data_IF_771002736110
#
_entry.id   IF_771002736110
#
_cell.length_a   1.000
_cell.length_b   1.000
_cell.length_c   1.000
_cell.angle_alpha   90.00
_cell.angle_beta   90.00
_cell.angle_gamma   90.00
#
_symmetry.space_group_name_H-M   'P 1'
#
loop_
_entity.id
_entity.type
_entity.pdbx_description
1 polymer ?
#
# COMPACT_ATOMS: atom_id res chain seq x y z
N UNK A 1 -6.46 -12.40 18.14
CA UNK A 1 -4.87 -12.03 16.75
C UNK A 1 -4.81 -12.88 16.07
N UNK A 2 -5.33 -14.40 15.91
CA UNK A 2 -5.07 -15.12 15.46
C UNK A 2 -6.04 -15.26 14.29
N UNK A 3 -7.08 -14.39 14.08
CA UNK A 3 -7.59 -14.15 12.59
C UNK A 3 -7.17 -13.63 11.99
N UNK A 4 -5.86 -12.14 12.44
CA UNK A 4 -5.56 -11.30 11.54
C UNK A 4 -4.34 -11.80 11.06
N UNK A 5 -3.66 -12.25 11.69
CA UNK A 5 -2.32 -12.86 11.38
C UNK A 5 -1.73 -14.40 11.87
N UNK A 6 -1.30 -15.16 11.45
CA UNK A 6 -0.94 -16.94 11.34
C UNK A 6 0.59 -16.82 10.92
N UNK A 7 1.30 -17.60 11.37
CA UNK A 7 2.69 -18.22 10.96
C UNK A 7 3.06 -18.93 10.09
N UNK A 8 2.06 -19.29 9.17
CA UNK A 8 1.61 -19.76 7.78
C UNK A 8 1.25 -18.79 6.44
N UNK A 9 1.82 -19.25 5.05
CA UNK A 9 1.40 -18.54 4.47
C UNK A 9 -0.21 -19.50 4.18
N UNK A 10 -0.65 -18.43 2.96
CA UNK A 10 -1.88 -19.36 2.06
C UNK A 10 -2.90 -19.63 2.24
N UNK A 11 -4.37 -20.01 1.33
CA UNK A 11 -5.98 -19.73 1.77
C UNK A 11 -6.07 -20.52 2.96
N UNK A 12 -7.11 -20.16 3.69
CA UNK A 12 -7.55 -20.97 4.64
C UNK A 12 -9.30 -21.48 4.42
N UNK A 13 -9.85 -21.02 3.22
CA UNK A 13 -10.74 -21.40 2.60
C UNK A 13 -10.95 -20.91 1.15
N UNK A 14 -11.71 -21.66 0.20
CA UNK A 14 -12.20 -20.93 -0.59
C UNK A 14 -13.13 -19.76 -0.90
N UNK A 15 -12.35 -18.64 -1.91
CA UNK A 15 -13.14 -17.50 -1.86
C UNK A 15 -12.90 -16.47 -3.08
N UNK A 16 -13.45 -16.56 -4.02
CA UNK A 16 -13.24 -15.58 -5.38
C UNK A 16 -13.62 -14.27 -4.80
N UNK A 17 -12.42 -13.51 -5.41
CA UNK A 17 -12.50 -12.16 -5.59
C UNK A 17 -13.37 -11.44 -6.58
N UNK A 18 -14.61 -10.76 -6.20
CA UNK A 18 -15.71 -10.02 -7.48
C UNK A 18 -14.91 -9.38 -8.04
N UNK A 19 -15.21 -9.03 -9.68
CA UNK A 19 -14.15 -8.36 -10.43
C UNK A 19 -15.45 -7.61 -11.14
N UNK A 20 -15.47 -6.04 -11.62
CA UNK A 20 -16.15 -5.19 -11.84
C UNK A 20 -16.24 -4.93 -13.19
N UNK A 21 -16.44 -3.47 -13.72
CA UNK A 21 -17.02 -2.75 -15.11
C UNK A 21 -15.24 -2.52 -15.39
N UNK A 22 -14.61 -1.76 -14.80
CA UNK A 22 -13.17 -1.74 -15.29
C UNK A 22 -11.98 -2.03 -15.14
N UNK A 23 -11.17 -1.71 -15.45
CA UNK A 23 -9.51 -2.72 -15.75
C UNK A 23 -9.27 -2.84 -14.09
N UNK A 24 -9.05 -1.92 -13.86
CA UNK A 24 -8.29 -1.84 -12.81
C UNK A 24 -9.66 -2.00 -11.27
N UNK A 25 -9.06 -3.00 -10.38
CA UNK A 25 -9.32 -3.85 -9.37
C UNK A 25 -9.00 -3.52 -8.25
N UNK A 26 -8.95 -2.99 -7.25
CA UNK A 26 -8.17 -2.52 -5.80
C UNK A 26 -9.13 -3.25 -4.64
N UNK A 27 -8.70 -3.68 -3.97
CA UNK A 27 -8.73 -5.26 -2.88
C UNK A 27 -8.12 -4.34 -1.55
N UNK A 28 -8.99 -4.00 -0.81
CA UNK A 28 -8.15 -3.20 0.23
C UNK A 28 -9.72 -2.77 1.28
N UNK A 29 -8.90 -2.35 2.39
CA UNK A 29 -9.77 -1.62 3.52
C UNK A 29 -9.12 -0.25 3.93
N UNK A 30 -9.88 0.74 4.79
CA UNK A 30 -9.77 2.25 4.85
C UNK A 30 -8.64 2.01 6.15
N UNK A 31 -7.12 1.48 5.84
CA UNK A 31 -5.75 1.54 6.49
C UNK A 31 -5.30 2.51 5.85
N UNK A 32 -4.13 3.31 6.91
CA UNK A 32 -2.99 3.76 6.50
C UNK A 32 -2.20 3.41 5.14
N UNK A 33 -2.39 1.90 4.54
CA UNK A 33 -1.51 1.49 3.60
C UNK A 33 -3.03 1.35 2.19
N UNK A 34 -4.32 1.24 2.56
CA UNK A 34 -4.97 0.89 1.75
C UNK A 34 -5.50 2.26 1.32
N UNK A 35 -5.15 3.25 1.86
CA UNK A 35 -5.83 4.39 1.62
C UNK A 35 -5.00 5.34 0.32
N UNK A 36 -3.18 4.98 0.10
CA UNK A 36 -2.36 5.14 -0.56
C UNK A 36 -3.11 4.89 -1.98
N UNK A 37 -3.46 4.15 -2.01
CA UNK A 37 -3.61 3.52 -3.45
C UNK A 37 -5.13 4.20 -4.33
N UNK A 38 -5.95 4.51 -3.79
CA UNK A 38 -7.36 4.75 -3.58
C UNK A 38 -7.06 6.56 -4.06
N UNK A 39 -6.18 7.03 -2.89
CA UNK A 39 -5.60 8.47 -3.36
C UNK A 39 -4.67 8.41 -4.44
N UNK A 40 -3.96 8.00 -5.04
CA UNK A 40 -3.05 7.89 -6.04
C UNK A 40 -4.36 7.76 -7.45
N UNK A 41 -5.34 6.69 -7.21
CA UNK A 41 -6.28 6.44 -8.04
C UNK A 41 -6.84 8.25 -8.51
N UNK A 42 -7.29 8.63 -7.25
CA UNK A 42 -8.28 9.09 -7.64
C UNK A 42 -7.20 10.85 -8.25
N UNK A 43 -6.06 10.87 -7.89
CA UNK A 43 -4.92 11.83 -8.40
C UNK A 43 -4.92 12.13 -10.00
N UNK A 44 -4.75 10.90 -10.54
CA UNK A 44 -4.38 10.44 -11.80
C UNK A 44 -6.09 10.96 -12.20
N UNK A 45 -7.34 10.81 -11.56
CA UNK A 45 -8.60 11.20 -12.07
C UNK A 45 -8.88 12.37 -12.39
N UNK A 46 -8.16 13.34 -11.29
CA UNK A 46 -8.28 14.44 -11.36
C UNK A 46 -7.13 15.37 -12.25
N UNK A 47 -6.25 14.05 -12.72
CA UNK A 47 -5.27 14.73 -13.89
C UNK A 47 -6.18 14.93 -15.13
N UNK A 48 -7.42 13.85 -15.26
CA UNK A 48 -7.96 13.74 -16.42
C UNK A 48 -7.67 12.17 -17.24
N UNK A 49 -6.55 11.73 -16.09
CA UNK A 49 -6.74 10.43 -16.67
C UNK A 49 -7.38 9.57 -16.57
N UNK A 50 -8.89 9.25 -17.73
CA UNK A 50 -9.92 8.51 -17.36
C UNK A 50 -9.55 7.12 -17.72
N UNK A 51 -8.59 6.47 -17.80
CA UNK A 51 -7.99 5.13 -17.97
C UNK A 51 -7.83 4.61 -16.42
N UNK A 52 -7.44 5.45 -15.90
CA UNK A 52 -7.31 5.43 -13.93
C UNK A 52 -8.26 4.82 -13.62
N UNK A 53 -9.69 4.90 -14.05
CA UNK A 53 -10.94 4.37 -13.55
C UNK A 53 -10.66 3.43 -13.13
N UNK A 54 -11.30 2.72 -11.78
CA UNK A 54 -11.16 1.49 -11.12
C UNK A 54 -12.50 0.92 -10.37
N UNK A 55 -12.39 0.04 -9.74
CA UNK A 55 -13.71 -0.88 -9.13
C UNK A 55 -12.42 -1.31 -7.66
N UNK A 56 -13.47 -1.10 -6.19
CA UNK A 56 -12.92 -0.97 -4.99
C UNK A 56 -14.03 -1.91 -4.84
N UNK A 57 -12.71 -3.17 -4.03
CA UNK A 57 -13.46 -4.09 -3.09
C UNK A 57 -13.04 -4.18 -1.74
N UNK A 58 -14.08 -4.23 -0.68
CA UNK A 58 -14.01 -4.13 0.60
C UNK A 58 -13.56 -5.87 0.99
N UNK A 59 -12.24 -5.51 1.74
CA UNK A 59 -11.53 -6.63 2.13
C UNK A 59 -11.81 -6.90 4.35
N UNK A 60 -12.24 -7.69 4.53
CA UNK A 60 -12.68 -7.51 5.80
C UNK A 60 -11.62 -8.47 6.77
N UNK A 61 -10.72 -7.85 6.85
CA UNK A 61 -9.35 -8.64 7.87
C UNK A 61 -9.58 -9.35 9.16
N UNK A 62 -10.64 -8.51 9.55
CA UNK A 62 -11.19 -9.18 10.87
C UNK A 62 -12.17 -10.31 10.64
N UNK A 63 -12.78 -10.43 9.57
CA UNK A 63 -13.10 -11.93 9.16
C UNK A 63 -12.34 -12.24 8.59
N UNK A 64 -11.89 -12.17 8.17
CA UNK A 64 -9.97 -13.40 7.28
C UNK A 64 -10.46 -13.44 5.91
N UNK A 65 -10.95 -12.30 5.47
CA UNK A 65 -11.10 -12.41 3.68
C UNK A 65 -9.76 -12.45 3.12
N UNK A 66 -9.01 -11.82 3.89
CA UNK A 66 -7.58 -12.02 2.88
C UNK A 66 -6.60 -13.40 2.91
N UNK A 67 -7.52 -14.26 3.86
CA UNK A 67 -6.39 -15.35 3.66
C UNK A 67 -8.03 -16.36 2.88
N UNK A 68 -8.34 -15.87 1.85
CA UNK A 68 -9.96 -16.55 0.67
C UNK A 68 -8.80 -17.04 -0.65
N UNK A 69 -8.74 -17.75 -0.78
CA UNK A 69 -8.32 -18.49 -2.27
C UNK A 69 -7.73 -17.41 -3.26
N UNK A 70 -9.02 -16.81 -3.65
CA UNK A 70 -8.86 -15.63 -4.76
C UNK A 70 -8.02 -14.56 -4.22
N UNK A 71 -8.03 -13.84 -2.89
CA UNK A 71 -7.20 -13.03 -2.53
C UNK A 71 -5.48 -13.34 -2.08
N UNK A 72 -4.97 -14.65 -2.17
CA UNK A 72 -3.95 -15.26 -2.10
C UNK A 72 -3.28 -15.53 -3.52
N UNK A 73 -4.08 -15.73 -4.22
CA UNK A 73 -3.61 -15.71 -5.89
C UNK A 73 -3.22 -14.31 -5.85
N UNK A 74 -3.70 -13.29 -5.81
CA UNK A 74 -3.26 -11.39 -5.61
C UNK A 74 -2.40 -11.66 -5.30
N UNK A 75 -1.98 -11.46 -3.56
CA UNK A 75 -1.18 -11.74 -3.26
C UNK A 75 -1.00 -12.50 -1.84
N UNK A 76 0.38 -13.45 -1.95
CA UNK A 76 0.33 -14.51 -1.22
C UNK A 76 1.24 -14.45 -0.38
N UNK A 77 1.39 -12.63 0.22
CA UNK A 77 1.01 -12.31 1.83
C UNK A 77 0.20 -12.00 2.30
N UNK A 78 -1.35 -12.10 1.73
CA UNK A 78 -2.13 -12.02 2.37
C UNK A 78 -2.46 -10.75 3.20
N UNK A 79 -1.92 -9.85 2.60
CA UNK A 79 -1.93 -8.59 3.20
C UNK A 79 -2.80 -7.53 2.09
N UNK A 80 -3.44 -6.31 2.63
CA UNK A 80 -4.27 -5.14 1.99
C UNK A 80 -3.20 -4.13 1.55
N UNK A 81 -3.26 -3.02 0.75
CA UNK A 81 -4.13 -3.71 -0.58
C UNK A 81 -3.13 -4.74 -1.24
N UNK A 82 -4.39 -4.93 -2.25
CA UNK A 82 -3.52 -6.02 -3.68
C UNK A 82 -4.41 -5.06 -4.44
N UNK A 83 -4.12 -5.25 -6.03
CA UNK A 83 -4.45 -5.04 -7.33
C UNK A 83 -4.63 -5.93 -8.51
N UNK A 84 -5.71 -6.13 -9.12
CA UNK A 84 -5.54 -6.49 -10.45
C UNK A 84 -5.73 -5.64 -11.47
N UNK A 85 -4.63 -5.50 -12.48
CA UNK A 85 -4.75 -5.07 -13.53
C UNK A 85 -5.27 -5.85 -14.75
N UNK A 86 -6.60 -5.88 -15.51
CA UNK A 86 -7.02 -6.68 -16.78
C UNK A 86 -6.94 -6.08 -17.95
N UNK A 87 -5.99 -4.78 -17.79
CA UNK A 87 -5.57 -4.03 -19.18
C UNK A 87 -3.85 -3.47 -18.77
N UNK A 88 -3.14 -4.30 -18.24
CA UNK A 88 -1.52 -3.98 -18.13
C UNK A 88 -1.41 -3.34 -19.89
N UNK A 89 -0.54 -1.98 -19.59
CA UNK A 89 0.67 -1.71 -20.91
C UNK A 89 1.28 -2.64 -21.07
N UNK A 90 1.68 -2.72 -21.88
CA UNK A 90 2.85 -3.50 -22.52
C UNK A 90 2.42 -4.42 -23.82
N UNK A 91 3.85 -5.25 -24.65
CA UNK A 91 3.19 -5.83 -25.59
C UNK A 91 2.96 -7.10 -25.16
N UNK A 92 2.81 -7.35 -23.53
CA UNK A 92 2.70 -8.45 -22.99
C UNK A 92 1.08 -9.41 -23.19
N UNK A 93 0.60 -10.34 -23.60
CA UNK A 93 -0.48 -10.77 -24.08
C UNK A 93 -0.63 -11.49 -22.69
N UNK A 94 0.17 -11.78 -21.65
CA UNK A 94 -0.03 -12.38 -20.23
C UNK A 94 -1.28 -12.15 -19.50
N UNK A 95 -2.20 -11.95 -19.93
CA UNK A 95 -3.79 -11.71 -18.84
C UNK A 95 -2.95 -10.61 -17.67
N UNK A 96 -4.28 -10.85 -16.97
CA UNK A 96 -4.36 -9.92 -15.99
C UNK A 96 -3.14 -9.71 -14.53
N UNK A 97 -2.43 -8.85 -14.32
CA UNK A 97 -1.25 -8.72 -13.84
C UNK A 97 -1.89 -7.86 -12.54
N UNK A 98 -1.46 -9.15 -11.44
CA UNK A 98 -1.21 -8.86 -9.99
C UNK A 98 -0.53 -7.93 -9.57
N UNK A 99 -0.62 -7.10 -8.63
CA UNK A 99 0.61 -6.23 -8.12
C UNK A 99 -0.21 -5.83 -6.56
N UNK A 100 1.10 -6.03 -5.68
CA UNK A 100 0.54 -6.36 -4.42
C UNK A 100 2.10 -5.40 -4.02
N UNK A 101 2.08 -5.04 -2.61
CA UNK A 101 2.40 -3.66 -1.59
C UNK A 101 2.50 -2.31 -2.27
N UNK A 102 1.77 -1.75 -0.98
CA UNK A 102 1.07 -0.34 -1.73
C UNK A 102 2.28 0.75 -2.44
N UNK A 103 3.43 0.51 -1.98
CA UNK A 103 4.88 0.91 -2.92
C UNK A 103 4.67 0.66 -4.15
N UNK A 104 4.53 -0.68 -4.14
CA UNK A 104 5.10 -1.25 -5.86
C UNK A 104 3.66 -0.46 -6.41
N UNK A 105 2.17 -0.74 -5.95
CA UNK A 105 1.13 -0.61 -6.45
C UNK A 105 1.09 1.09 -6.93
N UNK A 106 1.88 1.87 -6.30
CA UNK A 106 2.33 2.91 -6.60
C UNK A 106 2.69 3.59 -7.44
N UNK A 107 4.25 2.73 -7.67
CA UNK A 107 4.97 3.10 -8.61
C UNK A 107 4.39 2.60 -9.88
N UNK A 108 4.06 0.95 -9.77
CA UNK A 108 3.08 0.82 -11.13
C UNK A 108 2.17 1.43 -11.53
N UNK A 109 1.11 1.84 -10.85
CA UNK A 109 0.13 3.20 -11.41
C UNK A 109 1.02 4.24 -11.97
N UNK A 110 2.07 4.95 -11.21
CA UNK A 110 2.92 6.25 -11.92
C UNK A 110 3.53 5.38 -13.28
N UNK A 111 4.06 4.90 -13.51
CA UNK A 111 4.60 4.46 -14.58
C UNK A 111 3.64 3.77 -15.81
N UNK A 112 2.63 3.52 -15.38
CA UNK A 112 1.49 2.76 -16.33
C UNK A 112 1.01 4.25 -17.03
N UNK A 113 0.99 4.98 -16.39
CA UNK A 113 0.45 6.55 -17.04
C UNK A 113 1.10 7.64 -16.66
N UNK A 114 2.33 7.49 -16.82
CA UNK A 114 3.45 8.33 -17.20
C UNK A 114 3.06 9.90 -15.91
N UNK A 115 2.59 9.45 -14.66
CA UNK A 115 2.12 10.20 -14.39
C UNK A 115 2.47 10.93 -12.52
N UNK A 116 2.92 11.34 -11.98
CA UNK A 116 3.25 11.81 -10.52
C UNK A 116 4.14 10.94 -9.84
N UNK A 117 5.19 11.11 -10.82
CA UNK A 117 6.61 10.26 -10.85
C UNK A 117 7.34 11.36 -11.69
N UNK A 118 8.72 11.99 -10.90
CA UNK A 118 9.21 12.88 -12.37
C UNK A 118 10.24 11.62 -13.00
N UNK A 119 10.88 12.03 -14.13
CA UNK A 119 10.83 11.83 -15.27
C UNK A 119 12.73 11.82 -15.50
N UNK A 120 13.24 12.41 -14.93
CA UNK A 120 14.49 13.22 -14.68
C UNK A 120 15.22 12.42 -13.76
N UNK A 121 16.31 11.45 -14.16
CA UNK A 121 17.18 10.33 -12.86
C UNK A 121 17.36 10.52 -11.65
N UNK A 122 17.82 12.23 -10.86
CA UNK A 122 17.58 12.87 -10.02
C UNK A 122 16.69 12.42 -9.09
N UNK A 123 15.66 13.52 -9.60
CA UNK A 123 14.36 13.59 -8.78
C UNK A 123 13.57 12.32 -8.82
N UNK A 124 13.57 11.40 -9.89
CA UNK A 124 13.03 10.17 -9.44
C UNK A 124 13.42 9.42 -8.14
N UNK A 125 14.88 9.36 -8.53
CA UNK A 125 15.75 8.36 -7.37
C UNK A 125 15.19 9.36 -5.98
N UNK A 126 14.93 10.23 -5.85
CA UNK A 126 14.75 11.32 -5.06
C UNK A 126 13.58 10.36 -4.69
N UNK A 127 12.70 10.69 -5.20
CA UNK A 127 11.48 10.24 -5.31
C UNK A 127 10.93 8.32 -4.74
N UNK A 128 11.73 7.61 -5.37
CA UNK A 128 11.92 6.45 -4.78
C UNK A 128 12.60 6.34 -3.67
N UNK A 129 13.52 6.74 -3.40
CA UNK A 129 13.60 6.77 -1.85
C UNK A 129 13.08 6.73 -0.93
N UNK A 130 11.90 8.28 -0.90
CA UNK A 130 11.56 8.41 0.53
C UNK A 130 10.36 7.18 -0.37
N UNK A 131 9.95 6.75 -1.17
CA UNK A 131 8.41 5.91 -1.20
C UNK A 131 9.34 4.53 -0.16
N UNK A 132 10.59 4.21 -0.47
CA UNK A 132 11.05 3.34 0.17
C UNK A 132 11.08 3.40 1.43
N UNK A 133 11.50 4.50 1.71
CA UNK A 133 11.79 4.98 3.55
C UNK A 133 10.43 4.71 3.66
N UNK A 134 9.44 5.47 3.29
CA UNK A 134 7.77 5.11 3.76
C UNK A 134 7.83 3.78 4.09
N UNK A 135 7.94 2.87 3.20
CA UNK A 135 7.71 1.35 2.99
C UNK A 135 8.54 0.47 4.17
N UNK A 136 9.39 1.09 4.68
CA UNK A 136 10.09 0.26 5.41
C UNK A 136 10.24 0.47 6.71
N UNK A 137 9.51 2.05 6.96
CA UNK A 137 9.32 2.65 8.12
C UNK A 137 8.40 2.91 8.63
N UNK A 138 6.66 2.78 7.97
CA UNK A 138 6.13 3.44 8.45
C UNK A 138 5.48 1.91 9.15
N UNK A 139 6.05 0.67 8.97
CA UNK A 139 5.55 -0.38 9.41
C UNK A 139 5.78 -0.43 11.35
N UNK A 140 6.57 0.58 11.56
CA UNK A 140 7.25 0.86 13.13
C UNK A 140 6.31 2.02 13.36
N UNK A 141 5.47 2.55 12.72
CA UNK A 141 4.53 3.29 13.28
C UNK A 141 3.28 2.63 13.33
N UNK A 142 2.91 2.08 12.50
CA UNK A 142 1.49 1.54 12.56
C UNK A 142 1.69 0.39 13.49
N UNK A 143 2.29 -1.05 12.65
CA UNK A 143 2.61 -2.03 13.49
C UNK A 143 3.56 -2.02 14.62
N UNK A 144 4.30 -1.17 14.67
CA UNK A 144 4.61 -1.13 16.14
C UNK A 144 4.57 -0.57 16.93
N UNK A 145 4.46 0.92 17.28
CA UNK A 145 4.08 1.95 18.31
C UNK A 145 2.99 1.90 18.54
N UNK A 146 2.23 1.86 17.36
CA UNK A 146 0.36 1.76 17.28
C UNK A 146 -0.24 0.31 18.00
N UNK A 147 0.56 -0.77 17.59
CA UNK A 147 0.11 -1.86 17.97
C UNK A 147 0.18 -2.04 19.51
N UNK A 148 1.39 -1.70 20.14
CA UNK A 148 1.56 -2.23 21.40
C UNK A 148 0.79 -0.78 22.31
N UNK A 149 0.87 0.39 21.82
CA UNK A 149 0.37 1.37 22.08
C UNK A 149 -1.20 1.34 22.52
N UNK A 150 -1.95 0.98 21.16
CA UNK A 150 -3.08 0.94 20.99
C UNK A 150 -4.18 -0.38 21.39
N UNK A 151 -3.24 -1.14 20.60
CA UNK A 151 -4.22 -2.16 20.48
C UNK A 151 -3.90 -3.61 21.01
N UNK A 152 -3.05 -3.61 21.55
CA UNK A 152 -2.12 -5.06 22.51
C UNK A 152 -3.39 -5.18 23.73
N UNK A 153 -3.38 -6.16 24.21
CA UNK A 153 -4.56 -6.30 24.90
C UNK A 153 -3.55 -6.35 26.45
N UNK A 154 -2.22 -5.97 26.14
CA UNK A 154 -1.55 -6.08 27.17
C UNK A 154 -0.61 -5.15 26.94
N UNK A 155 -0.85 -3.66 27.97
CA UNK A 155 0.23 -2.89 28.27
C UNK A 155 2.10 -3.34 28.29
N UNK A 156 3.20 -3.15 27.54
CA UNK A 156 4.03 -3.58 27.81
C UNK A 156 4.86 -2.20 27.82
N UNK A 157 5.90 -1.43 28.67
CA UNK A 157 6.19 -0.71 28.45
C UNK A 157 7.63 -0.77 27.61
N UNK A 158 8.58 -1.69 27.58
CA UNK A 158 9.37 -1.59 26.40
C UNK A 158 9.18 -1.79 25.44
N UNK A 159 8.42 -2.43 24.82
CA UNK A 159 7.85 -1.91 23.60
C UNK A 159 7.11 -0.70 22.98
N UNK A 160 6.56 -0.09 23.48
CA UNK A 160 5.85 0.97 24.06
C UNK A 160 6.79 2.17 23.71
N UNK A 161 7.90 1.87 24.68
CA UNK A 161 9.02 3.24 24.31
C UNK A 161 10.48 2.85 23.43
N UNK A 162 10.62 1.64 23.13
CA UNK A 162 11.40 1.57 21.90
C UNK A 162 10.70 2.02 20.54
N UNK A 163 9.31 1.88 20.08
CA UNK A 163 8.62 2.03 19.19
C UNK A 163 8.17 3.60 19.38
N UNK A 164 8.14 4.18 20.42
CA UNK A 164 7.69 5.97 20.31
C UNK A 164 9.29 6.66 20.30
N UNK A 165 10.30 5.80 20.79
CA UNK A 165 11.53 6.70 20.14
C UNK A 165 11.71 6.60 18.81
N UNK A 166 11.49 5.35 18.18
CA UNK A 166 11.72 4.89 16.20
C UNK A 166 10.54 6.03 15.69
N UNK A 167 9.79 6.15 16.25
CA UNK A 167 8.27 7.05 15.43
C UNK A 167 9.29 9.00 15.80
N UNK A 168 9.47 8.89 16.79
CA UNK A 168 9.98 10.08 17.20
C UNK A 168 11.09 10.41 16.15
N UNK A 169 12.04 9.67 16.45
CA UNK A 169 13.26 9.64 15.01
C UNK A 169 12.44 9.85 13.81
N UNK A 170 11.74 9.04 13.11
CA UNK A 170 11.09 9.07 11.87
C UNK A 170 10.36 10.39 11.50
N UNK A 171 9.85 10.71 12.22
CA UNK A 171 9.32 12.21 12.34
C UNK A 171 9.91 13.07 11.95
N UNK A 172 11.23 13.08 12.54
CA UNK A 172 12.16 14.31 13.02
C UNK A 172 12.89 14.20 11.81
N UNK A 173 13.21 12.96 10.91
CA UNK A 173 13.72 13.23 9.84
C UNK A 173 13.19 13.84 8.57
N UNK A 174 11.31 13.64 8.75
CA UNK A 174 10.54 14.58 8.02
C UNK A 174 10.38 15.94 7.91
N UNK A 175 10.49 16.03 8.85
CA UNK A 175 9.70 17.25 9.87
C UNK A 175 11.62 18.18 9.46
N UNK A 176 12.74 17.80 9.12
CA UNK A 176 13.82 18.30 8.88
C UNK A 176 14.04 18.36 7.62
N UNK A 177 13.42 17.51 6.38
CA UNK A 177 13.89 17.27 5.05
C UNK A 177 12.27 18.54 4.57
N UNK A 178 11.27 18.65 5.00
CA UNK A 178 10.22 19.62 4.89
C UNK A 178 10.83 21.27 5.38
N UNK A 179 11.70 21.10 6.42
CA UNK A 179 11.50 22.43 7.00
C UNK A 179 12.21 23.40 6.02
N UNK A 180 12.60 23.39 4.89
CA UNK A 180 12.71 24.28 3.61
C UNK A 180 11.99 23.94 2.15
N UNK A 181 10.95 23.11 2.31
CA UNK A 181 10.50 22.70 1.02
C UNK A 181 9.01 22.54 1.08
N UNK A 182 8.04 22.65 0.09
CA UNK A 182 6.78 22.66 -0.19
C UNK A 182 6.54 21.26 -0.09
N UNK A 183 7.40 20.67 -1.30
CA UNK A 183 7.09 19.07 -1.27
C UNK A 183 8.23 17.85 -1.17
N UNK A 184 7.52 16.92 -0.92
CA UNK A 184 8.57 15.82 -0.44
C UNK A 184 10.05 15.71 -1.47
N UNK A 185 9.56 16.24 -3.07
CA UNK A 185 10.45 15.82 -3.94
C UNK A 185 10.08 16.89 -4.92
N UNK A 186 10.85 17.78 -5.22
CA UNK A 186 10.86 19.00 -6.55
C UNK A 186 11.04 20.31 -5.43
N UNK A 187 10.49 21.38 -6.11
CA UNK A 187 9.98 22.73 -5.81
C UNK A 187 8.74 23.12 -5.60
#
# INVERSE_FOLDING_TARGET
FSKTNRPVSGATHDKELPVGKHPIQVYSTATPNGVKVTIMLEELLELGITAAEYDAWLIRIGEGDQFGSGFVKVNPNSKIPAMVDHAPSGEDNGGPLCVFESGSILLYLAEKFGALIPTNIRDRTECINWVMWQMCSGPFVGGGFGHFYAYAPTKMEYPINRYTMETKRQLDVLDKHLANKTYMVGE
#
